data_IF_668014845953
#
_entry.id   IF_668014845953
#
_cell.length_a   1.000
_cell.length_b   1.000
_cell.length_c   1.000
_cell.angle_alpha   90.00
_cell.angle_beta   90.00
_cell.angle_gamma   90.00
#
_symmetry.space_group_name_H-M   'P 1'
#
loop_
_entity.id
_entity.type
_entity.pdbx_description
1 polymer ?
#
# COMPACT_ATOMS: atom_id res chain seq x y z
N UNK A 1 19.14 11.14 -26.95
CA UNK A 1 20.27 10.82 -26.03
C UNK A 1 19.80 10.89 -24.56
N UNK A 2 19.27 9.80 -23.58
CA UNK A 2 18.56 9.78 -22.83
C UNK A 2 19.61 10.06 -21.36
N UNK A 3 19.10 10.80 -20.59
CA UNK A 3 19.57 11.71 -19.59
C UNK A 3 19.69 10.50 -18.80
N UNK A 4 18.12 9.17 -18.49
CA UNK A 4 18.71 7.77 -17.63
C UNK A 4 20.07 7.03 -18.09
N UNK A 5 20.69 7.32 -19.03
CA UNK A 5 21.88 6.55 -19.77
C UNK A 5 23.41 7.25 -19.16
N UNK A 6 23.01 7.90 -19.11
CA UNK A 6 24.10 9.32 -18.51
C UNK A 6 24.44 8.70 -16.98
N UNK A 7 23.03 8.71 -16.18
CA UNK A 7 23.25 7.95 -14.75
C UNK A 7 23.42 6.98 -14.27
N UNK A 8 23.34 6.09 -15.35
CA UNK A 8 23.49 4.19 -15.21
C UNK A 8 25.30 4.15 -14.66
N UNK A 9 26.05 5.17 -15.81
CA UNK A 9 27.64 4.86 -15.57
C UNK A 9 28.12 5.67 -14.48
N UNK A 10 26.95 6.63 -13.64
CA UNK A 10 28.30 7.64 -12.55
C UNK A 10 27.72 6.91 -11.09
N UNK A 11 26.86 5.85 -10.67
CA UNK A 11 26.59 5.34 -9.51
C UNK A 11 26.09 6.55 -8.48
N UNK A 12 24.93 7.49 -9.40
CA UNK A 12 24.09 8.29 -8.79
C UNK A 12 22.78 7.75 -8.72
N UNK A 13 22.10 6.58 -8.32
CA UNK A 13 21.19 6.16 -8.20
C UNK A 13 19.57 7.02 -7.92
N UNK A 14 20.46 7.99 -6.62
CA UNK A 14 19.42 9.05 -5.98
C UNK A 14 18.79 10.30 -6.80
N UNK A 15 20.08 10.54 -8.45
CA UNK A 15 19.69 11.49 -9.37
C UNK A 15 18.67 10.97 -10.23
N UNK A 16 18.82 9.45 -10.31
CA UNK A 16 18.37 8.55 -11.61
C UNK A 16 16.93 8.64 -11.01
N UNK A 17 16.45 8.27 -9.68
CA UNK A 17 15.63 8.55 -8.98
C UNK A 17 14.70 10.05 -8.91
N UNK A 18 15.28 11.04 -8.73
CA UNK A 18 14.93 12.28 -9.10
C UNK A 18 14.25 12.65 -10.55
N UNK A 19 15.20 12.08 -11.59
CA UNK A 19 14.86 12.37 -12.89
C UNK A 19 13.90 11.09 -13.54
N UNK A 20 13.67 10.08 -12.76
CA UNK A 20 12.17 9.40 -13.22
C UNK A 20 11.08 9.60 -12.87
N UNK A 21 10.92 10.06 -10.98
CA UNK A 21 10.12 10.96 -10.28
C UNK A 21 9.57 12.63 -11.12
N UNK A 22 10.46 13.23 -11.83
CA UNK A 22 10.22 14.41 -12.70
C UNK A 22 9.72 13.91 -14.06
N UNK A 23 10.23 13.01 -14.86
CA UNK A 23 9.50 12.22 -15.96
C UNK A 23 8.22 12.14 -16.09
N UNK A 24 7.63 11.22 -14.76
CA UNK A 24 6.56 10.31 -14.58
C UNK A 24 6.63 9.28 -15.57
N UNK A 25 7.91 8.44 -15.81
CA UNK A 25 8.33 7.18 -16.34
C UNK A 25 7.78 6.18 -15.77
N UNK A 26 6.73 5.78 -14.91
CA UNK A 26 6.61 4.87 -14.67
C UNK A 26 6.86 3.46 -14.49
N UNK A 27 7.12 2.90 -16.08
CA UNK A 27 7.10 1.60 -16.81
C UNK A 27 9.33 1.84 -16.07
N UNK A 28 9.70 2.89 -16.31
CA UNK A 28 11.32 2.81 -16.14
C UNK A 28 10.79 2.47 -14.49
N UNK A 29 10.22 2.72 -13.04
CA UNK A 29 10.21 2.69 -12.07
C UNK A 29 9.59 1.54 -11.49
N UNK A 30 8.79 0.56 -12.12
CA UNK A 30 8.47 -0.51 -12.20
C UNK A 30 9.33 -1.74 -12.34
N UNK A 31 10.57 -0.93 -13.80
CA UNK A 31 11.81 -1.51 -13.41
C UNK A 31 12.76 -2.21 -12.78
N UNK A 32 12.66 -0.45 -11.81
CA UNK A 32 13.85 -0.65 -10.71
C UNK A 32 13.49 -1.67 -9.54
N UNK A 33 12.10 -1.74 -9.14
CA UNK A 33 11.52 -2.36 -8.59
C UNK A 33 11.97 -3.90 -8.58
N UNK A 34 11.55 -4.50 -9.68
CA UNK A 34 11.92 -5.82 -10.24
C UNK A 34 13.51 -5.77 -10.30
N UNK A 35 14.44 -5.32 -10.62
CA UNK A 35 15.55 -5.69 -11.33
C UNK A 35 16.40 -5.17 -10.30
N UNK A 36 16.28 -3.94 -9.03
CA UNK A 36 17.26 -4.19 -7.75
C UNK A 36 17.33 -5.11 -6.27
N UNK A 37 18.40 -5.33 -6.55
CA UNK A 37 18.36 -6.69 -4.93
C UNK A 37 17.26 -6.59 -3.93
N UNK A 38 16.79 -7.29 -3.37
CA UNK A 38 15.72 -7.53 -1.98
C UNK A 38 16.68 -6.73 -1.24
N UNK A 39 16.21 -6.31 0.02
CA UNK A 39 16.47 -5.02 0.91
C UNK A 39 17.19 -3.58 0.40
N UNK A 40 16.95 -3.51 -0.64
CA UNK A 40 17.57 -2.47 -1.15
C UNK A 40 17.34 -1.15 -0.99
N UNK A 41 18.18 -0.02 -0.32
CA UNK A 41 17.17 1.15 0.56
C UNK A 41 16.08 1.43 -0.36
N UNK A 42 16.42 1.74 -1.51
CA UNK A 42 15.53 2.32 -2.48
C UNK A 42 13.96 1.94 -2.76
N UNK A 43 13.93 0.42 -2.39
CA UNK A 43 12.58 0.44 -2.40
C UNK A 43 11.56 0.59 -1.54
N UNK A 44 12.19 1.11 -0.06
CA UNK A 44 11.35 2.11 1.19
C UNK A 44 10.86 2.87 -0.06
N UNK A 45 11.38 3.72 -0.64
CA UNK A 45 11.33 5.07 -0.94
C UNK A 45 11.06 5.17 -2.37
N UNK A 46 10.76 4.03 -3.39
CA UNK A 46 9.79 3.81 -4.24
C UNK A 46 8.51 3.52 -3.61
N UNK A 47 8.05 2.16 -2.67
CA UNK A 47 7.33 1.94 -1.99
C UNK A 47 6.39 3.18 -1.31
N UNK A 48 7.27 4.29 -0.98
CA UNK A 48 6.67 5.39 -0.50
C UNK A 48 5.70 6.39 -1.89
N UNK A 49 6.57 6.71 -2.73
CA UNK A 49 5.88 7.42 -3.68
C UNK A 49 5.09 6.58 -4.64
N UNK A 50 4.85 5.39 -4.75
CA UNK A 50 3.61 4.55 -5.50
C UNK A 50 2.23 4.49 -4.47
N UNK A 51 2.53 4.80 -2.87
CA UNK A 51 1.91 5.01 -2.03
C UNK A 51 1.51 6.45 -2.28
N UNK A 52 2.21 7.28 -2.41
CA UNK A 52 0.93 9.02 -2.92
C UNK A 52 0.56 9.03 -3.87
N UNK A 53 0.96 8.05 -5.03
CA UNK A 53 0.48 8.06 -6.38
C UNK A 53 -1.09 7.47 -6.86
N UNK A 54 -1.25 6.70 -4.99
CA UNK A 54 -2.35 5.59 -5.48
C UNK A 54 -2.03 3.96 -5.96
N UNK A 55 -0.92 3.95 -6.43
CA UNK A 55 0.03 2.73 -6.91
C UNK A 55 -0.04 1.71 -6.22
N UNK A 56 -1.28 0.71 -5.32
CA UNK A 56 -0.97 0.20 -4.48
C UNK A 56 -0.12 -0.88 -4.56
N UNK A 57 -0.23 -1.35 -6.04
CA UNK A 57 0.52 -3.42 -6.01
C UNK A 57 1.66 -2.71 -6.50
N UNK A 58 2.71 -2.08 -6.64
CA UNK A 58 3.73 -1.82 -6.99
C UNK A 58 4.13 -1.07 -5.66
N UNK A 59 3.34 -0.44 -4.79
CA UNK A 59 4.08 -0.08 -3.57
C UNK A 59 4.04 -1.46 -2.81
N UNK A 60 3.37 -2.13 -2.78
CA UNK A 60 2.93 -3.11 -1.71
C UNK A 60 4.22 -4.03 -2.51
N UNK A 61 4.88 -4.03 -3.73
CA UNK A 61 5.95 -5.16 -4.56
C UNK A 61 6.90 -4.87 -3.55
N UNK A 62 7.05 -3.15 -3.57
CA UNK A 62 8.35 -3.02 -2.88
C UNK A 62 9.11 -2.97 -1.55
N UNK A 63 7.83 -2.68 -0.79
CA UNK A 63 7.89 -2.98 0.62
C UNK A 63 7.87 -4.38 0.75
N UNK A 64 7.21 -5.56 0.22
CA UNK A 64 7.64 -6.83 0.48
C UNK A 64 9.11 -6.93 -0.10
N UNK A 65 9.51 -6.81 -0.91
CA UNK A 65 11.31 -7.13 -1.24
C UNK A 65 12.33 -6.20 -0.58
N UNK A 66 11.34 -5.25 0.49
CA UNK A 66 12.38 -5.26 1.57
C UNK A 66 12.14 -5.41 3.17
N UNK A 67 11.15 -6.55 2.89
CA UNK A 67 10.74 -7.40 4.35
C UNK A 67 9.89 -5.95 5.66
N UNK A 68 9.55 -5.32 4.27
CA UNK A 68 8.62 -4.01 5.42
C UNK A 68 7.07 -4.82 5.15
N UNK A 69 6.57 -5.53 5.97
CA UNK A 69 5.26 -6.02 6.19
C UNK A 69 4.12 -4.98 6.59
N UNK A 70 4.24 -4.31 7.19
CA UNK A 70 3.84 -3.45 8.14
C UNK A 70 3.38 -2.25 7.60
N UNK A 71 4.61 -1.87 6.49
CA UNK A 71 4.24 -1.03 5.30
C UNK A 71 3.58 -0.99 4.44
N UNK A 72 3.87 -2.44 3.52
CA UNK A 72 3.12 -2.71 2.69
C UNK A 72 1.49 -3.42 3.03
N UNK A 73 0.94 -3.59 4.41
CA UNK A 73 -0.67 -3.25 5.03
C UNK A 73 -0.73 -1.90 5.21
N UNK A 74 -0.18 -1.00 5.53
CA UNK A 74 -0.45 0.08 5.71
C UNK A 74 -0.81 0.93 4.65
N UNK A 75 0.14 0.92 3.45
CA UNK A 75 -0.19 1.40 2.13
C UNK A 75 -1.23 0.52 1.82
N UNK A 76 -1.86 -0.35 1.78
CA UNK A 76 -3.29 -1.26 1.39
C UNK A 76 -4.34 -0.09 2.03
N UNK A 77 -4.08 -0.13 3.31
CA UNK A 77 -5.11 0.36 3.68
C UNK A 77 -5.24 1.70 3.78
N UNK A 78 -3.86 2.84 3.35
CA UNK A 78 -4.32 4.09 2.89
C UNK A 78 -4.86 4.04 1.72
N UNK A 79 -4.74 3.02 0.88
CA UNK A 79 -5.01 2.83 -0.71
C UNK A 79 -6.34 2.40 -0.63
N UNK A 80 -7.33 2.34 0.10
CA UNK A 80 -8.43 1.46 0.30
C UNK A 80 -8.39 -0.28 -0.10
N UNK A 81 -6.96 -0.31 -0.58
CA UNK A 81 -7.10 -1.93 -0.75
C UNK A 81 -7.04 -3.00 0.28
N UNK A 82 -8.17 -3.08 0.96
CA UNK A 82 -8.43 -3.94 1.74
C UNK A 82 -8.45 -5.67 2.02
N UNK A 83 -9.02 -5.98 0.75
CA UNK A 83 -8.47 -7.64 0.57
C UNK A 83 -7.20 -7.44 0.66
N UNK A 84 -6.59 -7.05 -0.56
CA UNK A 84 -4.72 -7.43 -0.57
C UNK A 84 -4.55 -6.87 0.90
N UNK A 85 -4.62 -5.68 1.76
CA UNK A 85 -4.30 -6.04 3.07
C UNK A 85 -4.33 -7.03 3.98
N UNK A 86 -5.33 -7.62 3.82
CA UNK A 86 -5.70 -8.99 4.81
C UNK A 86 -5.07 -10.14 4.35
N UNK A 87 -4.98 -10.28 3.19
CA UNK A 87 -4.59 -11.91 2.60
C UNK A 87 -3.03 -11.31 2.94
N UNK A 88 -2.43 -10.17 2.83
CA UNK A 88 -0.98 -9.93 3.00
C UNK A 88 -0.52 -10.34 4.73
N UNK A 89 -1.66 -9.95 5.33
CA UNK A 89 -1.61 -10.21 6.87
C UNK A 89 -2.10 -11.55 6.94
N UNK A 90 -2.40 -12.08 6.54
CA UNK A 90 -2.92 -13.93 6.75
C UNK A 90 -1.60 -14.51 6.22
N UNK A 91 -1.09 -14.29 4.86
CA UNK A 91 -0.07 -14.69 4.45
C UNK A 91 1.63 -14.71 5.45
N UNK A 92 1.49 -13.50 6.01
CA UNK A 92 2.55 -13.23 7.51
C UNK A 92 2.31 -13.78 8.67
N UNK A 93 1.28 -14.30 9.09
CA UNK A 93 0.45 -14.35 10.36
C UNK A 93 0.01 -13.32 11.22
N UNK A 94 -0.14 -11.82 10.42
CA UNK A 94 -0.78 -10.69 11.38
C UNK A 94 -1.99 -10.84 11.97
N UNK A 95 -2.41 -11.76 12.76
CA UNK A 95 -3.61 -12.38 13.20
C UNK A 95 -4.55 -10.75 13.49
N UNK A 96 -4.14 -9.66 13.79
CA UNK A 96 -4.27 -8.20 14.53
C UNK A 96 -5.36 -7.36 13.42
N UNK A 97 -5.07 -7.57 11.80
CA UNK A 97 -5.59 -6.98 11.00
C UNK A 97 -6.51 -6.41 11.03
N UNK A 98 -7.69 -7.21 11.44
CA UNK A 98 -8.81 -7.14 11.35
C UNK A 98 -9.15 -5.89 12.58
N UNK A 99 -8.73 -5.89 13.38
CA UNK A 99 -8.73 -5.50 14.75
C UNK A 99 -7.81 -4.04 14.20
N UNK A 100 -6.93 -3.84 13.48
CA UNK A 100 -6.21 -2.28 13.06
C UNK A 100 -7.22 -1.69 12.46
N UNK A 101 -7.40 -2.29 11.31
CA UNK A 101 -8.54 -2.01 10.19
C UNK A 101 -9.54 -1.29 11.21
N UNK A 102 -10.50 -1.84 11.94
CA UNK A 102 -11.68 -1.29 12.58
C UNK A 102 -11.29 0.02 13.36
N UNK A 103 -9.92 -0.06 13.75
CA UNK A 103 -10.05 0.94 14.12
C UNK A 103 -9.55 2.51 13.89
N UNK A 104 -8.61 2.01 12.68
CA UNK A 104 -8.43 3.07 11.63
C UNK A 104 -9.84 3.85 10.97
N UNK A 105 -11.17 2.99 10.64
CA UNK A 105 -11.93 3.18 9.83
C UNK A 105 -13.20 3.95 10.79
N UNK A 106 -12.71 3.59 12.31
CA UNK A 106 -13.70 4.27 13.32
C UNK A 106 -12.88 5.77 13.57
N UNK A 107 -11.59 5.97 13.51
CA UNK A 107 -11.19 7.30 13.86
C UNK A 107 -11.95 8.16 12.37
N UNK A 108 -11.74 7.57 10.89
CA UNK A 108 -12.33 8.43 9.63
C UNK A 108 -13.97 7.98 9.44
N UNK A 109 -14.66 8.06 11.13
CA UNK A 109 -16.22 7.76 10.65
C UNK A 109 -17.08 7.31 9.56
N UNK A 110 -15.85 6.14 8.61
CA UNK A 110 -16.27 5.40 7.91
C UNK A 110 -17.35 4.36 7.76
N UNK A 111 -18.44 4.59 8.36
CA UNK A 111 -19.71 3.53 8.74
C UNK A 111 -19.27 3.05 7.47
N UNK A 112 -19.87 3.32 6.53
CA UNK A 112 -20.20 1.71 5.09
C UNK A 112 -19.18 1.72 4.95
N UNK A 113 -17.58 1.67 4.78
CA UNK A 113 -16.50 1.11 4.89
C UNK A 113 -16.60 -0.10 5.73
N UNK A 114 -16.62 0.55 7.09
CA UNK A 114 -16.42 -0.49 7.94
C UNK A 114 -17.99 -2.12 7.56
N UNK A 115 -19.06 -1.35 7.52
CA UNK A 115 -20.23 -2.57 6.73
C UNK A 115 -19.51 -3.33 5.89
N UNK A 116 -18.97 -2.64 4.81
CA UNK A 116 -18.46 -3.63 3.71
C UNK A 116 -17.36 -4.59 3.98
N UNK A 117 -16.73 -4.33 4.99
CA UNK A 117 -15.40 -4.83 6.08
C UNK A 117 -15.90 -6.50 6.33
N UNK A 118 -16.78 -6.01 7.11
CA UNK A 118 -17.72 -7.04 8.30
C UNK A 118 -18.18 -8.13 7.03
N UNK A 119 -18.68 -7.64 6.00
CA UNK A 119 -19.98 -8.70 5.31
C UNK A 119 -18.66 -9.14 4.57
N UNK A 120 -17.13 -8.52 4.00
CA UNK A 120 -16.20 -9.61 3.48
C UNK A 120 -15.65 -10.27 4.63
N UNK A 121 -15.33 -10.33 5.83
CA UNK A 121 -14.76 -11.39 6.21
C UNK A 121 -15.73 -12.11 6.89
N UNK A 122 -17.37 -12.16 6.47
CA UNK A 122 -18.50 -13.66 6.43
C UNK A 122 -18.74 -12.79 8.10
N UNK A 123 -18.25 -11.71 8.64
CA UNK A 123 -19.14 -11.21 10.05
C UNK A 123 -20.40 -10.38 9.74
N UNK A 124 -21.60 -10.87 8.95
CA UNK A 124 -22.46 -9.60 8.94
C UNK A 124 -23.41 -9.33 10.14
N UNK A 125 -23.13 -9.91 11.28
CA UNK A 125 -24.42 -9.27 12.30
C UNK A 125 -23.26 -8.20 12.73
N UNK A 126 -21.67 -8.08 12.53
CA UNK A 126 -21.46 -7.06 13.00
C UNK A 126 -21.02 -5.88 12.25
N UNK A 127 -21.73 -6.10 11.15
CA UNK A 127 -22.12 -5.35 9.92
C UNK A 127 -23.07 -4.43 9.89
N UNK A 128 -24.24 -5.08 10.33
CA UNK A 128 -25.76 -4.78 10.71
C UNK A 128 -25.90 -4.21 11.38
N UNK A 129 -25.27 -4.23 12.96
CA UNK A 129 -24.95 -3.23 13.98
C UNK A 129 -24.57 -1.69 13.59
N UNK A 130 -23.59 -1.72 12.67
CA UNK A 130 -23.11 -0.43 12.11
C UNK A 130 -23.89 0.14 11.74
N UNK A 131 -24.46 -0.46 10.72
CA UNK A 131 -25.63 0.14 9.67
C UNK A 131 -26.82 0.69 10.24
N UNK A 132 -27.17 0.12 11.03
CA UNK A 132 -28.50 0.82 11.98
C UNK A 132 -27.96 2.29 13.00
N UNK A 133 -26.42 2.00 13.55
CA UNK A 133 -26.72 2.65 13.76
C UNK A 133 -26.33 4.38 12.89
N UNK A 134 -25.96 4.04 11.99
CA UNK A 134 -25.74 5.06 10.58
C UNK A 134 -27.49 5.58 10.82
N UNK A 135 -28.16 4.74 10.39
CA UNK A 135 -29.85 5.34 10.25
C UNK A 135 -30.73 6.03 11.19
N UNK A 136 -29.92 5.84 12.55
CA UNK A 136 -30.70 6.50 13.32
C UNK A 136 -29.74 8.24 13.64
N UNK A 137 -28.78 8.87 12.83
CA UNK A 137 -28.76 9.50 12.71
C UNK A 137 -29.01 10.68 11.83
N UNK A 138 -30.22 10.39 11.07
CA UNK A 138 -30.86 11.36 9.99
C UNK A 138 -32.55 11.70 10.66
#
# INVERSE_FOLDING_TARGET
SNAMEYYKEGQNEAKQIECCYMLQDYESLKNIIINVPDDHPILMELGRFFTILGMCREAVQAYLKCKMIDEAINACIFLNQWSLAIDIGNDHNKAEIDSLMMTHLKEKEKNFEIVLLYCKANHYLEGAKILFKVQTIF
#
